data_IF_659108377086
#
_entry.id   IF_659108377086
#
_cell.length_a   1.000
_cell.length_b   1.000
_cell.length_c   1.000
_cell.angle_alpha   90.00
_cell.angle_beta   90.00
_cell.angle_gamma   90.00
#
_symmetry.space_group_name_H-M   'P 1'
#
loop_
_entity.id
_entity.type
_entity.pdbx_description
1 polymer ?
#
# COMPACT_ATOMS: atom_id res chain seq x y z
N UNK A 1 22.44 16.56 -7.21
CA UNK A 1 21.83 16.64 -5.74
C UNK A 1 20.21 17.09 -6.62
N UNK A 2 19.46 16.88 -5.83
CA UNK A 2 18.17 17.53 -6.41
C UNK A 2 17.80 18.44 -5.53
N UNK A 3 16.75 19.63 -6.53
CA UNK A 3 16.94 20.97 -5.92
C UNK A 3 15.92 20.97 -4.67
N UNK A 4 15.59 21.18 -3.41
CA UNK A 4 14.89 21.38 -2.60
C UNK A 4 13.67 22.46 -3.24
N UNK A 5 12.21 22.07 -3.02
CA UNK A 5 11.09 22.74 -3.58
C UNK A 5 10.14 23.32 -2.62
N UNK A 6 10.50 22.73 -1.22
CA UNK A 6 9.44 22.56 -0.35
C UNK A 6 10.15 21.94 1.02
N UNK A 7 9.85 22.77 2.18
CA UNK A 7 10.09 21.96 3.31
C UNK A 7 8.78 22.58 4.90
N UNK A 8 8.09 21.84 5.22
CA UNK A 8 7.94 22.37 6.51
C UNK A 8 7.84 20.98 7.67
N UNK A 9 7.77 21.68 8.87
CA UNK A 9 7.94 21.19 10.32
C UNK A 9 6.37 20.87 10.66
N UNK A 10 5.91 19.43 11.32
CA UNK A 10 4.92 19.36 12.19
C UNK A 10 5.42 18.61 13.44
N UNK A 11 4.60 18.24 13.89
CA UNK A 11 4.66 17.72 15.53
C UNK A 11 5.37 16.54 15.32
N UNK A 12 5.35 15.94 14.08
CA UNK A 12 6.43 14.16 13.66
C UNK A 12 7.44 14.38 12.69
N UNK A 13 7.95 15.91 12.99
CA UNK A 13 9.32 16.12 12.07
C UNK A 13 9.16 16.97 11.11
N UNK A 14 10.18 16.96 9.89
CA UNK A 14 10.08 17.64 8.65
C UNK A 14 9.57 16.89 7.61
N UNK A 15 8.81 17.45 6.96
CA UNK A 15 8.24 16.79 5.36
C UNK A 15 9.12 17.57 4.63
N UNK A 16 10.00 17.25 3.72
CA UNK A 16 10.53 17.92 2.11
C UNK A 16 10.53 17.80 1.14
N UNK A 17 10.17 18.24 0.41
CA UNK A 17 9.82 17.94 -1.17
C UNK A 17 11.23 18.44 -1.81
N UNK A 18 11.25 17.57 -2.58
CA UNK A 18 12.78 17.59 -3.80
C UNK A 18 12.34 17.59 -5.20
N UNK A 19 13.03 17.83 -5.94
CA UNK A 19 12.80 17.34 -6.93
C UNK A 19 14.34 17.28 -8.21
N UNK A 20 14.52 15.87 -8.84
CA UNK A 20 15.66 15.45 -9.64
C UNK A 20 15.40 15.21 -10.92
N UNK A 21 15.88 16.15 -11.97
CA UNK A 21 14.73 15.65 -13.46
C UNK A 21 13.53 15.71 -13.55
N UNK A 22 12.62 14.73 -13.51
CA UNK A 22 11.49 14.39 -13.41
C UNK A 22 11.04 14.04 -12.29
N UNK A 23 11.48 13.30 -11.39
CA UNK A 23 11.27 12.92 -10.43
C UNK A 23 11.16 13.90 -9.14
N UNK A 24 9.62 13.68 -8.60
CA UNK A 24 9.49 14.51 -7.06
C UNK A 24 9.53 13.49 -6.32
N UNK A 25 10.15 14.07 -4.98
CA UNK A 25 10.31 12.96 -3.99
C UNK A 25 10.08 13.90 -3.10
N UNK A 26 9.50 13.02 -1.88
CA UNK A 26 8.86 13.28 -0.37
C UNK A 26 9.85 12.03 0.40
N UNK A 27 10.44 13.41 1.47
CA UNK A 27 11.36 12.90 2.47
C UNK A 27 10.85 13.52 4.04
N UNK A 28 11.08 12.58 5.03
CA UNK A 28 10.83 12.78 6.71
C UNK A 28 12.29 12.81 7.04
N UNK A 29 12.78 14.29 7.90
CA UNK A 29 13.77 14.22 8.56
C UNK A 29 14.98 13.53 8.34
N UNK A 30 14.84 12.52 7.36
CA UNK A 30 16.45 12.28 6.88
C UNK A 30 16.25 12.67 5.09
N UNK A 31 17.35 12.54 4.20
CA UNK A 31 17.49 12.47 3.20
C UNK A 31 17.15 11.16 2.51
N UNK A 32 16.63 10.32 3.36
CA UNK A 32 16.05 9.16 2.40
C UNK A 32 14.76 9.23 1.91
N UNK A 33 14.20 8.68 0.48
CA UNK A 33 13.66 8.77 -0.27
C UNK A 33 12.43 7.92 0.37
N UNK A 34 11.13 8.56 0.62
CA UNK A 34 10.49 7.49 1.52
C UNK A 34 8.93 7.67 0.49
N UNK A 35 8.70 8.67 -0.73
CA UNK A 35 7.66 8.61 -1.86
C UNK A 35 8.56 9.22 -2.94
N UNK A 36 8.23 8.40 -4.07
CA UNK A 36 8.56 9.80 -5.14
C UNK A 36 7.54 9.17 -6.14
N UNK A 37 7.55 10.24 -6.96
CA UNK A 37 6.67 10.20 -8.66
C UNK A 37 7.18 10.66 -9.66
N UNK A 38 7.14 10.26 -10.94
CA UNK A 38 7.33 10.85 -11.95
C UNK A 38 6.39 11.67 -12.73
N UNK A 39 7.08 13.35 -12.94
CA UNK A 39 6.09 13.97 -12.63
C UNK A 39 5.39 14.46 -14.42
N UNK A 40 6.33 13.93 -15.15
CA UNK A 40 5.65 13.68 -16.39
C UNK A 40 4.63 12.13 -16.50
N UNK A 41 4.53 11.43 -16.01
CA UNK A 41 3.91 10.06 -15.80
C UNK A 41 3.70 9.27 -14.56
N UNK A 42 2.76 10.04 -13.69
CA UNK A 42 2.34 10.32 -12.06
C UNK A 42 1.65 8.97 -11.89
N UNK A 43 1.05 8.18 -12.80
CA UNK A 43 0.45 7.23 -12.53
C UNK A 43 1.37 5.56 -12.58
N UNK A 44 2.59 5.87 -13.34
CA UNK A 44 3.79 5.32 -13.34
C UNK A 44 4.27 5.14 -11.75
N UNK A 45 4.40 3.70 -11.04
CA UNK A 45 4.97 3.66 -9.87
C UNK A 45 6.18 3.46 -9.75
N UNK A 46 6.96 4.62 -9.32
CA UNK A 46 8.01 4.81 -9.28
C UNK A 46 9.10 3.61 -8.30
N UNK A 47 8.38 3.22 -7.40
CA UNK A 47 8.86 1.97 -6.26
C UNK A 47 8.34 0.88 -6.27
N UNK A 48 9.46 -0.43 -6.42
CA UNK A 48 9.27 -1.73 -6.93
C UNK A 48 7.77 -2.33 -6.18
N UNK A 49 8.38 -2.11 -4.56
CA UNK A 49 7.43 -2.71 -3.59
C UNK A 49 5.82 -2.28 -3.92
N UNK A 50 6.04 -0.64 -4.39
CA UNK A 50 4.19 -0.47 -4.17
C UNK A 50 3.81 -1.14 -5.85
N UNK A 51 4.74 -1.15 -7.00
CA UNK A 51 4.25 -2.09 -8.15
C UNK A 51 3.93 -3.63 -7.46
N UNK A 52 4.57 -4.07 -6.51
CA UNK A 52 3.91 -5.39 -5.98
C UNK A 52 2.94 -5.51 -5.43
N UNK A 53 2.57 -4.45 -4.21
CA UNK A 53 1.30 -4.45 -4.04
C UNK A 53 0.17 -4.08 -4.82
N UNK A 54 -0.10 -3.68 -6.47
CA UNK A 54 -0.71 -3.98 -7.08
C UNK A 54 -1.32 -5.38 -7.35
N UNK A 55 -0.31 -6.38 -7.19
CA UNK A 55 -1.18 -7.89 -7.10
C UNK A 55 -1.73 -8.13 -6.27
N UNK A 56 -1.82 -7.63 -5.12
CA UNK A 56 -3.01 -7.38 -4.49
C UNK A 56 -4.60 -7.53 -5.21
N UNK A 57 -4.94 -6.54 -6.25
CA UNK A 57 -5.88 -6.82 -7.44
C UNK A 57 -6.24 -8.37 -7.80
N UNK A 58 -4.96 -9.02 -7.78
CA UNK A 58 -5.77 -10.50 -8.26
C UNK A 58 -6.58 -11.85 -7.24
N UNK A 59 -6.68 -11.26 -6.23
CA UNK A 59 -6.84 -12.04 -4.61
C UNK A 59 -8.12 -11.60 -4.24
N UNK A 60 -8.81 -10.60 -5.24
CA UNK A 60 -10.41 -10.16 -4.50
C UNK A 60 -10.83 -9.16 -5.63
N UNK A 61 -12.17 -9.40 -5.53
CA UNK A 61 -13.13 -8.45 -6.85
C UNK A 61 -13.10 -7.38 -6.07
N UNK A 62 -12.31 -6.12 -6.54
CA UNK A 62 -12.87 -5.08 -5.73
C UNK A 62 -13.87 -3.97 -6.55
N UNK A 63 -13.79 -3.49 -5.56
CA UNK A 63 -15.09 -2.33 -5.36
C UNK A 63 -14.65 -1.49 -5.22
N UNK A 64 -13.92 -1.25 -3.67
CA UNK A 64 -13.50 -0.40 -2.74
C UNK A 64 -12.06 -0.62 -2.38
N UNK A 65 -10.77 0.22 -2.37
CA UNK A 65 -9.85 0.26 -1.61
C UNK A 65 -9.43 1.26 -0.40
N UNK A 66 -8.94 0.54 0.64
CA UNK A 66 -8.62 1.61 1.63
C UNK A 66 -7.27 1.51 1.27
N UNK A 67 -6.53 2.62 1.29
CA UNK A 67 -5.30 2.47 0.91
C UNK A 67 -4.63 3.40 2.88
N UNK A 68 -3.83 3.26 3.68
CA UNK A 68 -3.32 3.57 4.98
C UNK A 68 -1.86 3.59 4.42
N UNK A 69 -1.58 5.11 4.35
CA UNK A 69 -0.59 5.96 4.03
C UNK A 69 -0.85 6.28 2.83
N UNK A 70 -0.48 7.76 2.48
CA UNK A 70 -0.72 8.84 1.48
C UNK A 70 1.13 8.64 0.65
N UNK A 71 1.84 9.48 1.54
CA UNK A 71 3.03 9.74 0.97
C UNK A 71 2.81 11.00 -0.13
N UNK A 72 3.71 11.02 -1.29
CA UNK A 72 3.47 11.57 -2.40
C UNK A 72 1.97 11.01 -3.00
N UNK A 73 1.35 10.39 -2.75
CA UNK A 73 -0.16 9.93 -3.97
C UNK A 73 0.42 8.93 -4.88
N UNK A 74 1.59 8.28 -4.99
CA UNK A 74 1.73 7.29 -6.32
C UNK A 74 0.59 6.15 -6.36
N UNK A 75 0.37 5.74 -5.50
CA UNK A 75 -0.79 4.59 -5.33
C UNK A 75 -2.04 4.76 -5.90
N UNK A 76 -2.57 6.34 -5.33
CA UNK A 76 -3.90 6.96 -5.68
C UNK A 76 -3.48 7.58 -7.30
N UNK A 77 -2.84 8.20 -7.43
CA UNK A 77 -2.46 8.42 -8.90
C UNK A 77 -2.81 7.34 -10.02
N UNK A 78 -2.07 6.06 -9.97
CA UNK A 78 -2.29 5.07 -10.39
C UNK A 78 -3.29 4.10 -10.27
N UNK A 79 -4.19 3.53 -9.18
CA UNK A 79 -5.17 3.39 -9.01
C UNK A 79 -6.39 4.37 -10.02
N UNK A 80 -6.41 5.87 -9.49
CA UNK A 80 -7.31 6.77 -10.43
C UNK A 80 -7.32 6.61 -11.88
N UNK A 81 -6.11 6.30 -12.37
CA UNK A 81 -5.91 6.03 -13.64
C UNK A 81 -6.69 5.11 -14.42
N UNK A 82 -5.97 4.03 -13.87
CA UNK A 82 -6.19 2.92 -14.67
C UNK A 82 -7.66 1.97 -13.84
N UNK A 83 -7.74 2.01 -13.02
CA UNK A 83 -9.19 1.93 -12.35
C UNK A 83 -9.90 3.05 -11.72
N UNK A 84 -10.70 3.74 -12.45
CA UNK A 84 -11.19 4.43 -11.91
C UNK A 84 -12.80 4.23 -11.38
N UNK A 85 -13.19 3.28 -11.71
CA UNK A 85 -14.50 1.84 -11.09
C UNK A 85 -14.27 2.39 -9.57
N UNK A 86 -13.17 1.80 -8.99
CA UNK A 86 -12.96 1.94 -7.77
C UNK A 86 -13.36 3.41 -6.25
N UNK A 87 -13.89 2.61 -5.50
CA UNK A 87 -14.39 3.62 -4.85
C UNK A 87 -12.51 3.57 -3.85
N UNK A 88 -12.01 4.92 -3.82
CA UNK A 88 -10.76 4.81 -2.76
C UNK A 88 -10.67 5.82 -2.14
N UNK A 89 -10.56 4.83 -0.48
CA UNK A 89 -10.36 6.02 0.63
C UNK A 89 -9.25 5.96 0.98
N UNK A 90 -8.94 7.29 1.50
CA UNK A 90 -7.01 7.40 1.68
C UNK A 90 -6.35 7.56 3.48
N UNK A 91 -5.99 7.09 4.53
CA UNK A 91 -5.51 7.46 5.69
C UNK A 91 -4.30 7.78 5.51
N UNK A 92 -4.05 9.09 5.99
CA UNK A 92 -3.03 9.71 6.09
C UNK A 92 -2.56 10.25 7.48
N UNK A 93 -1.94 9.94 8.90
CA UNK A 93 -1.82 10.55 9.61
C UNK A 93 -1.03 12.67 9.65
N UNK A 94 -0.90 12.65 9.17
CA UNK A 94 0.15 13.52 9.07
C UNK A 94 -0.87 14.77 7.82
N UNK A 95 -1.34 15.60 8.60
CA UNK A 95 -1.68 17.00 7.44
C UNK A 95 -0.86 17.33 6.61
N UNK A 96 0.20 17.56 7.18
CA UNK A 96 0.98 18.33 6.09
C UNK A 96 1.55 17.39 4.73
N UNK A 97 1.51 16.17 5.15
CA UNK A 97 1.64 14.96 3.95
C UNK A 97 0.31 15.26 2.86
N UNK A 98 -0.92 15.38 3.70
CA UNK A 98 -1.98 15.25 2.79
C UNK A 98 -1.74 17.12 1.65
N UNK A 99 -1.35 18.10 2.54
CA UNK A 99 -1.56 19.06 1.57
C UNK A 99 -0.40 19.36 0.88
N UNK A 100 1.02 18.63 0.86
CA UNK A 100 2.29 18.53 0.26
C UNK A 100 1.67 17.81 -1.45
N UNK A 101 1.01 16.47 -0.97
CA UNK A 101 0.68 15.81 -1.94
C UNK A 101 -0.29 16.66 -3.29
N UNK A 102 -1.22 17.20 -2.59
CA UNK A 102 -2.28 18.22 -3.05
C UNK A 102 -1.38 19.22 -4.28
N UNK A 103 -0.03 20.15 -3.19
CA UNK A 103 0.40 20.94 -3.88
C UNK A 103 1.62 20.82 -4.40
N UNK A 104 2.27 19.61 -4.27
CA UNK A 104 3.89 19.49 -4.58
C UNK A 104 3.42 17.75 -5.95
N UNK A 105 2.39 17.20 -5.52
CA UNK A 105 2.51 15.58 -6.43
C UNK A 105 1.09 16.30 -6.98
N UNK A 106 0.78 16.65 -7.54
CA UNK A 106 -0.56 17.16 -7.60
C UNK A 106 -1.56 16.45 -8.03
N UNK A 107 -1.41 15.94 -6.61
CA UNK A 107 -2.69 15.04 -6.28
C UNK A 107 -4.44 15.46 -6.66
N UNK A 108 -4.85 14.26 -7.63
CA UNK A 108 -6.26 14.50 -8.35
C UNK A 108 -7.50 14.59 -7.21
N UNK A 109 -8.10 16.07 -7.04
CA UNK A 109 -9.16 15.77 -6.49
C UNK A 109 -10.86 15.32 -7.48
N UNK A 110 -11.38 14.26 -7.01
CA UNK A 110 -12.55 13.29 -7.64
C UNK A 110 -13.24 12.68 -6.53
N UNK A 111 -14.46 12.40 -7.35
CA UNK A 111 -15.87 11.92 -6.58
C UNK A 111 -15.40 10.99 -5.56
N UNK A 112 -14.80 9.78 -6.36
CA UNK A 112 -14.53 8.50 -5.83
C UNK A 112 -12.99 8.40 -5.22
N UNK A 113 -12.57 9.67 -4.85
CA UNK A 113 -11.35 9.68 -3.43
C UNK A 113 -12.03 10.48 -2.37
N UNK A 114 -11.56 10.07 -1.65
CA UNK A 114 -12.06 10.59 0.10
C UNK A 114 -10.59 10.02 0.61
N UNK A 115 -10.02 11.37 1.21
CA UNK A 115 -8.75 11.29 1.91
C UNK A 115 -9.22 12.34 3.38
N UNK A 116 -8.67 11.13 4.54
CA UNK A 116 -8.94 11.24 5.73
C UNK A 116 -7.29 11.31 6.41
N UNK A 117 -7.54 12.50 7.48
CA UNK A 117 -6.47 12.55 8.37
C UNK A 117 -6.60 12.67 9.57
N UNK A 118 -5.83 11.26 9.97
CA UNK A 118 -6.43 10.66 11.12
C UNK A 118 -5.63 9.50 11.16
N UNK A 119 -5.27 8.62 12.42
CA UNK A 119 -4.21 7.44 12.58
C UNK A 119 -5.46 6.17 12.09
N UNK A 120 -4.38 5.29 11.34
CA UNK A 120 -4.69 4.15 10.61
C UNK A 120 -6.31 3.13 11.16
N UNK A 121 -5.09 3.13 12.61
CA UNK A 121 -5.67 2.21 13.60
C UNK A 121 -7.62 2.90 13.53
N UNK A 122 -6.99 3.63 14.60
CA UNK A 122 -8.60 4.68 14.61
C UNK A 122 -9.45 4.73 13.66
N UNK A 123 -9.21 5.07 12.55
CA UNK A 123 -9.78 5.26 11.15
C UNK A 123 -10.85 3.63 10.93
N UNK A 124 -9.76 2.63 10.92
CA UNK A 124 -10.57 1.40 10.79
C UNK A 124 -11.31 1.29 11.79
N UNK A 125 -11.42 1.60 12.91
CA UNK A 125 -12.68 1.07 13.99
C UNK A 125 -13.66 1.75 13.44
N UNK A 126 -13.55 2.74 13.11
CA UNK A 126 -14.85 3.26 12.29
C UNK A 126 -15.35 3.16 11.06
N UNK A 127 -15.52 2.28 10.64
CA UNK A 127 -15.91 1.38 9.41
C UNK A 127 -16.18 -0.20 10.51
N UNK A 128 -17.61 -0.14 9.31
CA UNK A 128 -18.58 -1.59 9.21
C UNK A 128 -17.64 -2.29 9.63
N UNK A 129 -18.01 -3.85 9.56
CA UNK A 129 -17.55 -4.70 9.45
C UNK A 129 -17.94 -5.28 7.94
N UNK A 130 -16.57 -5.95 7.81
CA UNK A 130 -16.98 -6.71 5.80
C UNK A 130 -17.25 -5.37 5.15
N UNK A 131 -16.67 -4.23 5.34
CA UNK A 131 -17.28 -2.70 4.55
C UNK A 131 -16.35 -2.51 3.35
N UNK A 132 -14.95 -3.60 3.12
CA UNK A 132 -13.90 -2.59 2.35
C UNK A 132 -13.40 -3.90 1.90
N UNK A 133 -12.98 -3.89 0.40
CA UNK A 133 -12.60 -5.50 -0.28
C UNK A 133 -11.20 -5.61 0.03
N UNK A 134 -10.33 -4.40 -0.62
CA UNK A 134 -9.04 -4.07 -0.30
C UNK A 134 -8.74 -3.42 0.46
N UNK A 135 -6.93 -3.56 1.51
CA UNK A 135 -6.85 -2.48 2.30
C UNK A 135 -5.24 -3.19 1.99
N UNK A 136 -4.63 -1.69 1.74
CA UNK A 136 -3.47 -1.46 1.25
C UNK A 136 -2.51 -1.03 2.18
N UNK A 137 -1.59 -1.23 3.19
CA UNK A 137 -0.47 -0.72 4.40
C UNK A 137 0.41 -0.45 3.83
N UNK A 138 0.99 1.11 3.58
CA UNK A 138 2.27 1.62 2.92
C UNK A 138 2.60 2.69 4.05
N UNK A 139 2.46 2.69 5.19
CA UNK A 139 2.77 3.70 6.51
C UNK A 139 4.01 3.54 7.00
N UNK A 140 5.04 4.22 6.65
CA UNK A 140 5.90 4.27 7.57
C UNK A 140 6.32 6.05 8.04
N UNK A 141 7.39 5.89 8.99
CA UNK A 141 7.34 7.34 9.46
C UNK A 141 8.97 7.53 9.26
N UNK A 142 9.55 8.25 10.09
CA UNK A 142 10.75 9.48 10.35
C UNK A 142 11.55 8.05 10.80
N UNK A 143 11.08 7.56 11.36
CA UNK A 143 12.32 6.09 12.15
C UNK A 143 12.17 4.53 11.19
N UNK A 144 11.17 4.93 10.58
CA UNK A 144 11.18 3.47 9.27
C UNK A 144 9.72 2.66 9.38
N UNK A 145 9.57 1.87 9.29
CA UNK A 145 7.97 1.27 9.47
C UNK A 145 7.58 1.31 10.60
N UNK A 146 6.07 2.03 10.54
CA UNK A 146 5.23 2.38 12.18
C UNK A 146 4.84 0.82 12.66
N UNK A 147 5.29 0.44 13.78
CA UNK A 147 4.74 -0.19 14.52
C UNK A 147 3.56 -1.10 14.57
N UNK A 148 2.54 0.25 14.14
CA UNK A 148 1.16 0.08 14.57
C UNK A 148 0.39 -1.20 13.44
N UNK A 149 1.00 -1.20 12.05
CA UNK A 149 0.57 -2.44 11.04
C UNK A 149 1.61 -3.79 11.46
N UNK A 150 2.36 -4.06 12.24
CA UNK A 150 2.71 -5.06 13.05
C UNK A 150 2.08 -5.60 14.60
N UNK A 151 1.37 -4.71 15.06
CA UNK A 151 0.30 -4.71 16.44
C UNK A 151 -0.71 -6.21 16.03
N UNK A 152 -0.72 -7.52 16.48
CA UNK A 152 -2.13 -8.10 16.56
C UNK A 152 -3.20 -7.91 16.51
N UNK A 153 -3.53 -6.39 17.51
CA UNK A 153 -4.83 -5.76 17.60
C UNK A 153 -5.31 -4.97 16.38
N UNK A 154 -4.37 -4.65 15.46
CA UNK A 154 -4.33 -3.71 14.07
C UNK A 154 -5.04 -5.38 13.37
N UNK A 155 -4.50 -6.33 12.94
CA UNK A 155 -4.69 -7.60 11.89
C UNK A 155 -5.81 -7.78 11.66
N UNK A 156 -6.15 -8.19 13.25
CA UNK A 156 -7.45 -8.54 13.63
C UNK A 156 -8.48 -7.37 13.44
N UNK A 157 -8.36 -6.60 13.72
CA UNK A 157 -9.17 -5.01 12.68
C UNK A 157 -9.26 -4.89 11.55
N UNK A 158 -8.10 -5.41 10.65
CA UNK A 158 -8.34 -5.42 9.25
C UNK A 158 -8.75 -6.05 8.79
N UNK A 159 -8.50 -7.72 9.22
CA UNK A 159 -9.63 -9.10 9.25
C UNK A 159 -11.27 -8.88 8.96
N UNK A 160 -11.72 -7.75 10.57
CA UNK A 160 -12.78 -7.99 10.87
C UNK A 160 -13.47 -6.58 9.79
N UNK A 161 -12.65 -5.81 9.17
CA UNK A 161 -13.51 -4.70 8.33
C UNK A 161 -13.48 -5.28 6.96
N UNK A 162 -12.18 -5.92 6.71
CA UNK A 162 -12.59 -6.82 5.13
C UNK A 162 -14.01 -7.28 4.92
N UNK A 163 -13.61 -7.46 3.78
CA UNK A 163 -15.16 -8.76 2.76
C UNK A 163 -14.60 -9.72 3.39
N UNK A 164 -15.98 -10.66 2.99
CA UNK A 164 -15.62 -12.30 3.67
C UNK A 164 -14.59 -12.55 2.14
N UNK A 165 -14.60 -11.92 0.93
CA UNK A 165 -13.15 -12.16 0.33
C UNK A 165 -12.16 -11.15 0.58
N UNK A 166 -11.97 -10.62 1.15
CA UNK A 166 -10.99 -9.59 1.46
C UNK A 166 -9.57 -9.82 1.30
N UNK A 167 -8.72 -8.91 0.76
CA UNK A 167 -7.03 -9.21 1.03
C UNK A 167 -6.70 -7.98 1.52
N UNK A 168 -5.81 -8.17 2.80
CA UNK A 168 -4.95 -7.43 3.35
C UNK A 168 -3.63 -7.38 2.77
N UNK A 169 -3.10 -6.21 2.41
CA UNK A 169 -1.64 -5.74 1.63
C UNK A 169 -0.87 -5.53 2.48
N UNK A 170 0.25 -5.53 2.93
CA UNK A 170 1.30 -4.34 3.54
C UNK A 170 2.75 -5.48 3.12
N UNK A 171 3.26 -3.85 3.32
CA UNK A 171 4.59 -3.40 2.68
C UNK A 171 5.31 -3.57 4.33
N UNK A 172 6.06 -4.35 4.53
CA UNK A 172 6.86 -4.76 5.38
C UNK A 172 8.45 -4.36 5.20
N UNK A 173 9.18 -3.95 6.25
CA UNK A 173 10.63 -3.75 5.96
C UNK A 173 10.96 -5.12 6.30
N UNK A 174 10.63 -5.84 7.18
CA UNK A 174 11.49 -7.17 7.69
C UNK A 174 10.26 -8.31 8.47
N UNK A 175 10.02 -9.03 7.15
CA UNK A 175 8.75 -9.94 7.52
C UNK A 175 8.69 -10.52 9.01
N UNK A 176 7.69 -10.35 10.07
CA UNK A 176 7.68 -10.86 11.18
C UNK A 176 8.15 -12.96 11.01
N UNK A 177 9.58 -13.30 12.24
CA UNK A 177 9.71 -14.60 12.10
C UNK A 177 8.74 -15.30 12.02
N UNK A 178 8.70 -16.63 11.00
CA UNK A 178 7.60 -17.24 11.29
C UNK A 178 6.75 -18.07 12.61
N UNK A 179 7.36 -18.32 13.43
CA UNK A 179 7.04 -18.58 14.55
C UNK A 179 6.48 -17.18 15.77
N UNK A 180 6.75 -15.82 15.05
CA UNK A 180 6.01 -15.32 16.10
C UNK A 180 4.94 -14.67 15.94
N UNK A 181 4.42 -14.54 17.37
CA UNK A 181 3.40 -14.34 17.87
C UNK A 181 2.16 -13.54 16.46
N UNK A 182 2.60 -12.63 16.11
CA UNK A 182 2.01 -11.69 15.03
C UNK A 182 2.06 -12.68 13.96
N UNK A 183 2.69 -13.71 13.32
CA UNK A 183 2.70 -14.29 12.29
C UNK A 183 1.76 -15.62 12.68
N UNK A 184 1.85 -16.40 13.69
CA UNK A 184 0.59 -17.08 14.38
C UNK A 184 -0.79 -16.50 13.64
N UNK A 185 -1.02 -15.53 14.48
CA UNK A 185 -1.94 -14.72 14.17
C UNK A 185 -2.78 -14.26 12.97
N UNK A 186 -2.01 -13.62 12.00
CA UNK A 186 -1.80 -13.75 10.84
C UNK A 186 -2.36 -14.81 9.92
N UNK A 187 -1.82 -16.05 10.26
CA UNK A 187 -2.29 -17.54 10.11
C UNK A 187 -3.80 -17.88 10.73
N UNK A 188 -4.38 -17.15 11.66
CA UNK A 188 -5.34 -18.10 12.34
C UNK A 188 -6.21 -17.29 11.65
N UNK A 189 -6.29 -15.82 11.55
CA UNK A 189 -7.39 -15.13 10.95
C UNK A 189 -7.67 -14.89 9.45
N UNK A 190 -5.92 -15.13 8.58
CA UNK A 190 -6.64 -15.18 7.48
C UNK A 190 -6.10 -16.80 6.49
N UNK A 191 -6.85 -17.01 5.64
CA UNK A 191 -7.02 -18.51 5.07
C UNK A 191 -5.44 -18.98 4.52
N UNK A 192 -5.24 -17.70 3.28
CA UNK A 192 -4.06 -17.52 2.89
C UNK A 192 -2.87 -16.38 2.74
N UNK A 193 -1.86 -16.42 2.82
CA UNK A 193 -1.01 -15.62 3.29
C UNK A 193 0.35 -15.56 2.14
N UNK A 194 0.04 -14.86 1.19
CA UNK A 194 1.25 -15.12 0.31
C UNK A 194 2.46 -13.57 0.24
N UNK A 195 3.54 -14.04 -0.05
CA UNK A 195 4.76 -12.87 0.19
C UNK A 195 5.36 -12.62 -1.00
N UNK A 196 5.64 -11.62 -1.97
CA UNK A 196 6.69 -11.08 -2.57
C UNK A 196 7.96 -10.93 -2.34
N UNK A 197 8.86 -10.73 -2.44
CA UNK A 197 10.76 -9.95 -1.71
C UNK A 197 10.77 -8.83 -3.24
N UNK A 198 10.92 -7.84 -2.77
CA UNK A 198 11.53 -6.47 -3.18
C UNK A 198 13.02 -6.69 -3.15
N UNK A 199 13.47 -6.05 -4.41
CA UNK A 199 14.74 -6.61 -5.07
C UNK A 199 15.54 -5.22 -3.93
N UNK A 200 16.07 -5.51 -3.33
CA UNK A 200 17.43 -4.97 -1.95
C UNK A 200 16.39 -4.32 -0.57
N UNK A 201 15.31 -4.91 -0.25
CA UNK A 201 14.92 -4.21 1.02
C UNK A 201 13.68 -5.41 0.99
N UNK A 202 12.70 -4.45 1.18
CA UNK A 202 10.97 -4.31 1.61
C UNK A 202 10.36 -5.85 1.15
N UNK A 203 9.24 -6.62 1.82
CA UNK A 203 8.83 -7.32 1.14
C UNK A 203 7.18 -7.33 1.36
N UNK A 204 6.41 -7.26 0.45
CA UNK A 204 4.69 -7.18 0.34
C UNK A 204 4.43 -8.59 0.48
N UNK A 205 3.56 -8.72 1.59
CA UNK A 205 2.63 -9.57 2.34
C UNK A 205 1.38 -9.39 1.70
N UNK A 206 0.26 -10.54 1.19
CA UNK A 206 -1.19 -10.51 1.37
C UNK A 206 -1.44 -11.18 1.98
N UNK A 207 -2.22 -10.98 2.62
CA UNK A 207 -3.03 -11.81 3.81
C UNK A 207 -4.84 -11.73 3.47
N UNK A 208 -5.28 -12.78 2.34
CA UNK A 208 -6.80 -13.34 2.14
C UNK A 208 -6.96 -14.28 2.88
N UNK A 209 -8.58 -13.67 2.74
CA UNK A 209 -9.84 -14.10 3.40
C UNK A 209 -10.31 -15.29 2.59
N UNK A 210 -10.26 -15.49 1.34
CA UNK A 210 -10.32 -16.51 0.36
C UNK A 210 -10.01 -17.75 0.76
N UNK A 211 -10.65 -18.31 0.50
CA UNK A 211 -10.29 -20.51 1.64
C UNK A 211 -10.03 -21.13 0.06
N UNK A 212 -9.84 -20.70 -0.76
CA UNK A 212 -9.27 -21.49 -2.23
C UNK A 212 -7.95 -20.84 -2.73
N UNK A 213 -6.67 -21.80 -2.80
CA UNK A 213 -5.45 -21.21 -3.52
C UNK A 213 -5.46 -21.02 -4.89
N UNK A 214 -5.01 -19.81 -5.32
CA UNK A 214 -5.58 -20.16 -6.69
C UNK A 214 -4.14 -20.60 -7.47
N UNK A 215 -4.87 -20.99 -8.32
CA UNK A 215 -3.83 -22.24 -8.92
C UNK A 215 -2.74 -21.52 -9.78
N UNK A 216 -1.69 -22.13 -10.08
CA UNK A 216 -0.74 -21.17 -10.92
C UNK A 216 -1.27 -21.00 -12.27
N UNK A 217 -1.85 -21.52 -13.14
CA UNK A 217 -2.76 -21.03 -14.51
C UNK A 217 -3.82 -19.93 -14.35
N UNK A 218 -4.24 -19.91 -13.03
CA UNK A 218 -5.53 -18.81 -12.80
C UNK A 218 -4.57 -17.67 -12.02
N UNK A 219 -3.67 -18.08 -11.29
CA UNK A 219 -2.97 -16.72 -11.02
C UNK A 219 -2.15 -15.77 -12.66
N UNK A 220 -1.50 -17.14 -13.31
CA UNK A 220 -0.84 -16.23 -14.81
C UNK A 220 -2.12 -16.11 -15.26
N UNK A 221 -3.07 -16.77 -15.33
CA UNK A 221 -4.04 -15.82 -16.58
C UNK A 221 -4.79 -14.55 -15.62
N UNK A 222 -5.22 -14.08 -14.72
CA UNK A 222 -4.80 -12.90 -13.87
C UNK A 222 -4.06 -11.54 -14.24
N UNK A 223 -3.21 -12.52 -13.95
CA UNK A 223 -1.71 -10.95 -13.90
C UNK A 223 -2.03 -11.18 -15.74
N UNK A 224 -1.91 -11.66 -16.56
CA UNK A 224 -2.18 -11.52 -17.83
C UNK A 224 -3.19 -10.08 -18.40
N UNK A 225 -4.20 -10.22 -17.39
CA UNK A 225 -5.21 -9.43 -17.42
C UNK A 225 -5.14 -8.10 -17.05
N UNK A 226 -4.36 -8.31 -15.69
CA UNK A 226 -4.13 -7.08 -15.01
C UNK A 226 -2.76 -6.36 -15.70
N UNK A 227 -2.03 -6.48 -16.39
CA UNK A 227 -0.83 -6.52 -16.84
C UNK A 227 -1.10 -5.48 -18.05
N UNK A 228 -2.47 -6.34 -18.93
CA UNK A 228 -3.26 -5.38 -19.81
C UNK A 228 -3.66 -4.01 -19.62
N UNK A 229 -4.13 -3.89 -18.71
CA UNK A 229 -4.67 -2.74 -17.92
C UNK A 229 -3.21 -1.60 -17.68
N UNK A 230 -2.13 -2.30 -17.11
CA UNK A 230 -0.98 -1.62 -16.38
C UNK A 230 0.13 -1.48 -17.19
N UNK A 231 1.18 -0.58 -16.96
CA UNK A 231 2.33 -0.06 -17.57
C UNK A 231 3.56 -1.01 -16.84
N UNK A 232 3.16 -1.71 -16.00
CA UNK A 232 4.14 -2.39 -15.34
C UNK A 232 4.85 -3.67 -14.96
N UNK A 233 5.84 -4.44 -14.37
CA UNK A 233 6.04 -5.68 -14.68
C UNK A 233 5.65 -6.80 -13.94
N UNK A 234 4.18 -6.61 -13.82
CA UNK A 234 3.76 -7.56 -12.47
C UNK A 234 4.04 -9.36 -12.91
N UNK A 235 4.16 -8.84 -13.89
CA UNK A 235 4.36 -10.79 -14.92
C UNK A 235 5.84 -11.34 -13.81
N UNK A 236 6.27 -10.50 -13.82
CA UNK A 236 7.45 -10.60 -13.08
C UNK A 236 7.45 -10.69 -11.82
N UNK A 237 7.20 -9.81 -11.23
CA UNK A 237 6.32 -10.11 -9.60
C UNK A 237 5.69 -11.28 -9.35
N UNK A 238 4.59 -11.18 -10.27
CA UNK A 238 3.71 -12.65 -9.87
C UNK A 238 4.07 -13.78 -9.73
N UNK A 239 5.39 -14.13 -10.62
CA UNK A 239 6.39 -15.39 -10.56
C UNK A 239 6.49 -15.36 -9.09
N UNK A 240 7.01 -14.59 -8.35
CA UNK A 240 7.83 -14.54 -7.24
C UNK A 240 7.03 -14.89 -6.13
N UNK A 241 5.82 -14.87 -6.57
CA UNK A 241 4.53 -14.76 -5.12
C UNK A 241 4.86 -16.63 -4.37
N UNK A 242 5.02 -16.34 -3.10
CA UNK A 242 5.52 -17.57 -2.37
C UNK A 242 4.30 -17.78 -1.67
N UNK A 243 3.77 -18.78 -1.36
CA UNK A 243 2.48 -19.55 -0.24
C UNK A 243 3.56 -19.12 1.06
N UNK A 244 2.74 -18.53 2.28
CA UNK A 244 3.71 -18.94 3.08
C UNK A 244 2.91 -20.05 4.16
N UNK A 245 3.92 -20.74 4.84
CA UNK A 245 3.61 -22.16 5.32
C UNK A 245 3.04 -21.52 6.91
N UNK A 246 2.19 -22.28 6.82
CA UNK A 246 1.36 -22.42 8.25
C UNK A 246 2.36 -22.80 9.88
N UNK A 247 3.48 -22.82 10.24
CA UNK A 247 4.43 -23.58 11.28
C UNK A 247 3.19 -23.93 12.54
#
# INVERSE_FOLDING_TARGET
MGKELYRVEDSYGLVIVTQRGDKRILSFDSNLEQSSIYMSKRYYLAHEYTQIMLLGLLFVEVENITLLGLGGGGLVHCLLHYFSQYEIQVVELRKSVIDVAYKWFELPQKNKLKIYCSDAYNYLKTLRPQSTNLIMCDFYVAGGMSEVQAQISFINLAHQVLSKQGCLVINFHLIPEADSLLMQEIHNVFSLVYICNVFKGNKVMFCCKMNEKITSDELKLKTKELVKQVEMPLMYYAKQLKLAEKV
#
